data_IF_733954166328
#
_entry.id   IF_733954166328
#
_cell.length_a   1.000
_cell.length_b   1.000
_cell.length_c   1.000
_cell.angle_alpha   90.00
_cell.angle_beta   90.00
_cell.angle_gamma   90.00
#
_symmetry.space_group_name_H-M   'P 1'
#
loop_
_entity.id
_entity.type
_entity.pdbx_description
1 polymer ?
#
# COMPACT_ATOMS: atom_id res chain seq x y z
N UNK A 1 30.09 -37.76 -18.18
CA UNK A 1 29.18 -37.36 -17.44
C UNK A 1 27.91 -37.08 -18.59
N UNK A 2 26.81 -38.29 -18.22
CA UNK A 2 25.56 -38.55 -19.37
C UNK A 2 24.62 -37.72 -19.35
N UNK A 3 24.37 -37.59 -20.75
CA UNK A 3 22.96 -36.73 -21.24
C UNK A 3 22.02 -36.96 -20.41
N UNK A 4 21.66 -37.90 -19.41
CA UNK A 4 20.53 -37.93 -18.47
C UNK A 4 20.82 -37.47 -17.78
N UNK A 5 21.67 -37.11 -16.99
CA UNK A 5 21.90 -36.09 -15.59
C UNK A 5 21.65 -34.58 -15.71
N UNK A 6 21.98 -34.51 -17.24
CA UNK A 6 21.50 -32.96 -18.06
C UNK A 6 19.92 -32.93 -17.67
N UNK A 7 19.21 -33.76 -18.80
CA UNK A 7 17.81 -33.79 -18.80
C UNK A 7 17.40 -33.41 -16.99
N UNK A 8 18.14 -34.66 -16.30
CA UNK A 8 17.31 -34.36 -15.02
C UNK A 8 17.43 -33.22 -14.45
N UNK A 9 18.58 -32.54 -14.66
CA UNK A 9 18.53 -31.21 -13.83
C UNK A 9 17.79 -30.00 -14.71
N UNK A 10 17.59 -30.04 -15.91
CA UNK A 10 16.47 -29.36 -16.60
C UNK A 10 15.13 -29.78 -15.99
N UNK A 11 15.07 -30.73 -16.48
CA UNK A 11 13.65 -30.86 -15.29
C UNK A 11 13.21 -31.10 -14.12
N UNK A 12 14.33 -30.68 -12.99
CA UNK A 12 13.98 -30.11 -11.73
C UNK A 12 13.91 -28.50 -12.18
N UNK A 13 14.75 -28.07 -12.75
CA UNK A 13 14.58 -26.76 -12.81
C UNK A 13 13.48 -26.88 -13.45
N UNK A 14 12.79 -27.22 -14.24
CA UNK A 14 11.41 -26.35 -14.61
C UNK A 14 10.58 -26.72 -13.56
N UNK A 15 10.32 -27.84 -13.21
CA UNK A 15 9.40 -28.30 -11.99
C UNK A 15 9.05 -27.15 -11.06
N UNK A 16 10.65 -26.24 -10.75
CA UNK A 16 11.03 -25.47 -9.48
C UNK A 16 10.52 -24.11 -10.23
N UNK A 17 10.78 -24.02 -11.47
CA UNK A 17 9.79 -22.93 -12.15
C UNK A 17 8.72 -22.57 -11.66
N UNK A 18 8.12 -23.83 -12.23
CA UNK A 18 6.58 -23.88 -12.02
C UNK A 18 6.08 -23.75 -10.80
N UNK A 19 6.43 -24.46 -9.96
CA UNK A 19 6.10 -24.21 -8.60
C UNK A 19 6.27 -22.84 -7.53
N UNK A 20 7.21 -22.21 -8.68
CA UNK A 20 7.27 -20.74 -7.99
C UNK A 20 6.47 -19.95 -8.50
N UNK A 21 5.84 -19.72 -9.81
CA UNK A 21 4.92 -19.52 -10.60
C UNK A 21 3.37 -19.88 -10.37
N UNK A 22 3.40 -20.63 -9.65
CA UNK A 22 2.25 -20.77 -9.19
C UNK A 22 1.58 -20.79 -7.69
N UNK A 23 2.97 -20.38 -7.14
CA UNK A 23 2.71 -19.93 -5.92
C UNK A 23 2.59 -18.16 -5.66
N UNK A 24 2.93 -17.42 -6.78
CA UNK A 24 3.02 -16.56 -6.93
C UNK A 24 1.20 -15.69 -7.22
N UNK A 25 1.07 -16.53 -8.43
CA UNK A 25 -0.69 -16.58 -8.43
C UNK A 25 -1.61 -16.53 -7.50
N UNK A 26 -1.32 -17.51 -6.37
CA UNK A 26 -2.12 -17.66 -5.22
C UNK A 26 -1.95 -16.93 -4.69
N UNK A 27 -0.83 -16.19 -4.41
CA UNK A 27 -0.61 -15.19 -3.51
C UNK A 27 -1.31 -13.40 -3.78
N UNK A 28 -1.53 -13.82 -5.17
CA UNK A 28 -2.24 -12.21 -5.97
C UNK A 28 -3.53 -12.03 -5.86
N UNK A 29 -4.52 -13.47 -5.59
CA UNK A 29 -5.49 -14.42 -5.30
C UNK A 29 -5.88 -14.21 -3.86
N UNK A 30 -5.02 -14.17 -3.05
CA UNK A 30 -5.37 -13.85 -1.74
C UNK A 30 -5.60 -12.60 -1.11
N UNK A 31 -4.84 -12.02 -1.99
CA UNK A 31 -4.86 -10.05 -1.71
C UNK A 31 -6.06 -9.47 -2.54
N UNK A 32 -6.99 -10.16 -3.23
CA UNK A 32 -7.65 -9.68 -3.93
C UNK A 32 -9.28 -10.30 -3.40
N UNK A 33 -8.88 -11.31 -2.71
CA UNK A 33 -9.96 -12.20 -1.97
C UNK A 33 -10.38 -11.35 -0.40
N UNK A 34 -9.30 -11.16 0.39
CA UNK A 34 -9.13 -10.55 1.28
C UNK A 34 -9.85 -9.00 1.38
N UNK A 35 -11.66 -8.95 1.26
CA UNK A 35 -12.31 -7.48 1.72
C UNK A 35 -11.36 -6.47 2.21
N UNK A 36 -10.37 -6.00 1.42
CA UNK A 36 -9.93 -4.47 1.59
C UNK A 36 -10.27 -3.90 2.44
N UNK A 37 -10.71 -4.60 3.86
CA UNK A 37 -11.48 -3.70 5.13
C UNK A 37 -10.32 -1.99 4.92
N UNK A 38 -11.07 -1.90 4.32
CA UNK A 38 -10.93 -0.02 3.95
C UNK A 38 -10.24 0.54 5.37
N UNK A 39 -9.10 0.58 5.41
CA UNK A 39 -8.86 1.61 6.59
C UNK A 39 -9.53 2.59 6.84
N UNK A 40 -10.24 2.46 7.70
CA UNK A 40 -11.18 3.64 8.02
C UNK A 40 -10.65 4.54 8.68
N UNK A 41 -9.82 5.77 8.08
CA UNK A 41 -9.38 6.68 8.53
C UNK A 41 -10.47 8.11 8.89
N UNK A 42 -10.57 7.77 10.26
CA UNK A 42 -11.95 8.75 10.90
C UNK A 42 -11.93 10.12 10.18
N UNK A 43 -10.53 10.63 9.67
CA UNK A 43 -10.00 11.83 9.62
C UNK A 43 -9.39 11.98 7.92
N UNK A 44 -9.76 10.84 7.50
CA UNK A 44 -9.17 10.63 6.00
C UNK A 44 -7.28 10.92 5.92
N UNK A 45 -7.22 11.88 4.76
CA UNK A 45 -5.38 11.80 4.71
C UNK A 45 -5.38 13.03 5.26
N UNK A 46 -5.81 13.51 6.74
CA UNK A 46 -6.18 15.01 7.01
C UNK A 46 -5.10 14.77 8.77
N UNK A 47 -4.17 15.50 8.80
CA UNK A 47 -3.51 15.09 10.09
C UNK A 47 -3.75 16.59 11.10
N UNK A 48 -4.13 16.59 12.01
CA UNK A 48 -4.09 17.51 13.14
C UNK A 48 -2.83 18.45 13.12
N UNK A 49 -2.18 19.33 12.74
CA UNK A 49 -1.08 20.17 13.24
C UNK A 49 -0.95 20.95 14.43
N UNK A 50 -0.78 21.22 15.41
CA UNK A 50 -0.50 22.13 16.17
C UNK A 50 0.57 23.08 16.00
N UNK A 51 0.96 23.67 14.90
CA UNK A 51 2.18 25.08 14.59
C UNK A 51 1.35 25.80 14.56
N UNK A 52 1.72 26.79 15.17
CA UNK A 52 1.08 28.48 15.25
C UNK A 52 1.10 28.91 14.26
N UNK A 53 2.55 28.41 13.56
CA UNK A 53 3.31 29.60 12.61
C UNK A 53 3.06 29.33 11.46
N UNK A 54 2.49 27.75 11.26
CA UNK A 54 1.63 27.03 9.81
C UNK A 54 0.20 27.34 9.99
N UNK A 55 -0.43 27.80 11.37
CA UNK A 55 -1.51 27.58 11.03
C UNK A 55 -2.22 28.93 11.33
N UNK A 56 -1.62 29.62 11.61
CA UNK A 56 -2.16 31.12 11.70
C UNK A 56 -2.40 31.39 13.54
N UNK A 57 -2.88 31.01 14.33
CA UNK A 57 -3.54 30.57 14.93
C UNK A 57 -3.85 29.62 16.52
N UNK A 58 -4.22 29.67 17.19
CA UNK A 58 -3.87 28.56 18.65
C UNK A 58 -4.60 27.52 18.10
N UNK A 59 -5.54 27.54 17.94
CA UNK A 59 -6.07 26.49 17.31
C UNK A 59 -5.58 24.77 16.50
N UNK A 60 -4.54 25.04 15.65
CA UNK A 60 -4.22 24.52 15.03
C UNK A 60 -4.97 24.53 13.35
N UNK A 61 -4.39 23.38 12.61
CA UNK A 61 -5.01 23.34 11.30
C UNK A 61 -4.68 21.66 10.94
N UNK A 62 -5.62 21.55 10.05
CA UNK A 62 -4.96 19.99 8.99
C UNK A 62 -4.66 19.88 7.99
N UNK A 63 -3.46 19.46 7.81
CA UNK A 63 -2.66 19.61 6.84
C UNK A 63 -3.22 17.84 5.68
N UNK A 64 -3.31 18.21 4.71
CA UNK A 64 -3.57 17.23 4.01
C UNK A 64 -2.51 16.26 3.27
N UNK A 65 -2.53 14.79 3.47
CA UNK A 65 -0.78 14.39 2.82
C UNK A 65 -0.80 14.02 1.14
N UNK A 66 -2.28 14.15 0.82
CA UNK A 66 -2.29 14.23 -0.87
C UNK A 66 -1.24 15.34 -1.85
N UNK A 67 -2.00 16.77 -1.22
CA UNK A 67 -1.74 17.91 -1.87
C UNK A 67 -1.08 18.97 -0.52
N UNK A 68 -0.48 18.33 0.21
CA UNK A 68 0.97 19.39 1.00
C UNK A 68 -0.15 20.44 1.89
N UNK A 69 -1.59 20.65 1.60
CA UNK A 69 -2.19 22.52 1.91
C UNK A 69 -2.77 21.91 3.29
N UNK A 70 -2.68 22.73 4.00
CA UNK A 70 -3.24 23.15 5.43
C UNK A 70 -4.52 23.93 5.14
N UNK A 71 -5.62 22.84 5.75
CA UNK A 71 -6.89 23.48 5.66
C UNK A 71 -7.43 24.27 7.26
N UNK A 72 -8.19 24.73 7.74
CA UNK A 72 -8.51 25.66 9.02
C UNK A 72 -9.29 25.17 9.49
N UNK A 73 -10.02 23.74 8.83
CA UNK A 73 -11.34 22.64 9.42
C UNK A 73 -10.87 21.36 9.30
N UNK A 74 -11.12 20.52 9.94
CA UNK A 74 -11.28 18.93 9.47
C UNK A 74 -12.17 18.80 8.11
N UNK A 75 -13.09 19.46 8.16
CA UNK A 75 -14.32 19.06 7.08
C UNK A 75 -13.86 19.63 6.09
N UNK A 76 -13.07 20.98 5.48
CA UNK A 76 -12.62 21.38 4.13
C UNK A 76 -11.64 20.47 3.55
N UNK A 77 -10.65 19.91 4.77
CA UNK A 77 -9.53 19.10 4.49
C UNK A 77 -9.96 17.63 3.76
N UNK A 78 -11.43 17.33 4.57
CA UNK A 78 -11.66 16.10 3.84
C UNK A 78 -12.03 16.01 2.42
N UNK A 79 -12.65 17.73 2.30
CA UNK A 79 -13.42 17.45 0.92
C UNK A 79 -12.48 17.81 -0.27
N UNK A 80 -11.62 18.62 -0.15
CA UNK A 80 -10.35 18.65 -0.88
C UNK A 80 -9.39 18.38 -1.21
N UNK A 81 -8.90 17.31 -0.14
CA UNK A 81 -7.60 16.67 0.14
C UNK A 81 -7.42 15.27 -0.93
#
# INVERSE_FOLDING_TARGET
MGKHTIHILALAALVSLHLVCSATVAQCRTMTGTDSKKINLPNGLCIHVVDTKLCGGNNGCFHCLTNDILYPSLDDCKREC
#
